data_IF_060974473984
#
_entry.id   IF_060974473984
#
_cell.length_a   1.000
_cell.length_b   1.000
_cell.length_c   1.000
_cell.angle_alpha   90.00
_cell.angle_beta   90.00
_cell.angle_gamma   90.00
#
_symmetry.space_group_name_H-M   'P 1'
#
loop_
_entity.id
_entity.type
_entity.pdbx_description
1 polymer ?
#
# COMPACT_ATOMS: atom_id res chain seq x y z
N UNK A 1 11.23 9.82 -20.19
CA UNK A 1 9.72 9.90 -19.39
C UNK A 1 9.74 10.00 -18.22
N UNK A 2 9.04 10.93 -17.42
CA UNK A 2 8.60 11.46 -16.26
C UNK A 2 7.75 10.23 -15.20
N UNK A 3 8.79 9.48 -14.85
CA UNK A 3 8.60 8.76 -13.63
C UNK A 3 7.88 9.29 -12.32
N UNK A 4 6.47 8.92 -12.14
CA UNK A 4 6.20 9.50 -10.93
C UNK A 4 5.97 8.21 -9.75
N UNK A 5 6.69 8.58 -8.63
CA UNK A 5 6.84 7.98 -7.40
C UNK A 5 5.87 7.80 -6.15
N UNK A 6 5.07 7.56 -6.05
CA UNK A 6 3.89 8.33 -4.67
C UNK A 6 3.80 6.94 -3.81
N UNK A 7 4.03 7.86 -2.55
CA UNK A 7 3.53 7.03 -1.34
C UNK A 7 2.18 7.03 -0.79
N UNK A 8 1.49 5.63 0.04
CA UNK A 8 0.44 6.21 0.51
C UNK A 8 0.35 5.30 1.94
N UNK A 9 -0.28 6.02 3.25
CA UNK A 9 -0.29 5.72 4.15
C UNK A 9 -1.38 6.11 5.01
N UNK A 10 -2.76 5.32 4.17
CA UNK A 10 -4.11 5.79 4.24
C UNK A 10 -4.71 5.61 5.99
N UNK A 11 -5.11 6.06 6.25
CA UNK A 11 -5.71 5.75 7.95
C UNK A 11 -6.66 4.67 7.71
N UNK A 12 -6.78 4.03 8.95
CA UNK A 12 -7.41 2.72 8.77
C UNK A 12 -9.22 2.96 9.15
N UNK A 13 -9.14 3.47 8.38
CA UNK A 13 -11.59 3.51 7.96
C UNK A 13 -11.72 2.90 7.43
N UNK A 14 -12.83 2.02 8.32
CA UNK A 14 -13.90 1.42 6.77
C UNK A 14 -14.08 2.39 5.55
N UNK A 15 -14.42 1.75 4.20
CA UNK A 15 -14.61 2.24 2.92
C UNK A 15 -13.21 3.31 2.53
N UNK A 16 -12.34 3.87 3.11
CA UNK A 16 -11.12 4.82 2.72
C UNK A 16 -10.28 3.74 2.39
N UNK A 17 -9.75 2.57 3.04
CA UNK A 17 -8.71 2.08 2.21
C UNK A 17 -9.14 1.35 1.10
N UNK A 18 -10.67 0.90 1.19
CA UNK A 18 -11.04 0.44 -0.35
C UNK A 18 -11.04 1.50 -1.47
N UNK A 19 -11.56 2.67 -1.16
CA UNK A 19 -11.93 3.87 -1.86
C UNK A 19 -10.05 4.26 -2.69
N UNK A 20 -9.41 3.99 -1.93
CA UNK A 20 -7.59 4.23 -1.93
C UNK A 20 -7.58 3.17 -3.14
N UNK A 21 -7.58 2.11 -2.73
CA UNK A 21 -7.19 0.69 -3.92
C UNK A 21 -8.04 0.97 -4.58
N UNK A 22 -9.06 1.20 -5.13
CA UNK A 22 -9.92 1.56 -6.06
C UNK A 22 -9.53 2.81 -7.33
N UNK A 23 -8.59 4.20 -6.21
CA UNK A 23 -7.94 5.14 -6.93
C UNK A 23 -6.82 4.82 -7.79
N UNK A 24 -6.30 4.06 -6.51
CA UNK A 24 -4.71 3.68 -7.02
C UNK A 24 -4.57 2.88 -8.68
N UNK A 25 -5.76 1.83 -8.30
CA UNK A 25 -6.21 0.88 -9.73
C UNK A 25 -6.65 1.87 -10.94
N UNK A 26 -7.23 2.85 -11.03
CA UNK A 26 -7.62 3.93 -11.75
C UNK A 26 -6.91 4.56 -12.61
N UNK A 27 -5.39 5.22 -11.42
CA UNK A 27 -4.21 6.01 -11.60
C UNK A 27 -3.38 4.68 -12.45
N UNK A 28 -3.42 3.54 -12.26
CA UNK A 28 -2.60 2.79 -12.78
C UNK A 28 -2.79 2.23 -14.46
N UNK A 29 -3.89 1.77 -14.31
CA UNK A 29 -5.01 1.90 -15.40
C UNK A 29 -4.50 3.02 -16.37
N UNK A 30 -4.65 4.48 -15.99
CA UNK A 30 -4.36 5.48 -16.60
C UNK A 30 -2.89 5.42 -17.12
N UNK A 31 -2.40 5.33 -16.86
CA UNK A 31 -0.60 5.28 -16.62
C UNK A 31 -0.55 4.73 -17.37
N UNK A 32 -0.92 3.26 -17.23
CA UNK A 32 -0.50 2.02 -18.61
C UNK A 32 -1.05 2.22 -19.86
N UNK A 33 -2.58 2.89 -19.86
CA UNK A 33 -2.77 2.94 -21.15
C UNK A 33 -2.29 4.05 -21.72
N UNK A 34 -1.64 4.95 -21.48
CA UNK A 34 -0.75 5.87 -21.30
C UNK A 34 0.89 5.99 -21.97
N UNK A 35 1.28 4.42 -21.87
CA UNK A 35 2.49 4.25 -21.46
C UNK A 35 3.83 5.10 -20.81
N UNK A 36 2.29 5.29 -19.40
CA UNK A 36 3.60 6.40 -18.22
C UNK A 36 4.17 5.49 -17.27
N UNK A 37 4.91 5.54 -17.01
CA UNK A 37 5.57 4.80 -15.39
C UNK A 37 5.45 5.44 -14.58
N UNK A 38 4.25 4.88 -13.62
CA UNK A 38 3.57 5.27 -11.96
C UNK A 38 4.03 3.94 -11.30
N UNK A 39 4.19 4.32 -10.09
CA UNK A 39 4.63 3.76 -8.83
C UNK A 39 4.20 4.55 -7.32
N UNK A 40 3.58 3.01 -6.58
CA UNK A 40 3.15 3.73 -5.71
C UNK A 40 3.50 2.60 -4.45
N UNK A 41 4.12 3.24 -3.45
CA UNK A 41 4.28 2.73 -2.03
C UNK A 41 3.51 2.70 -1.08
N UNK A 42 2.57 1.50 -0.76
CA UNK A 42 1.71 1.63 -0.15
C UNK A 42 1.84 1.32 1.34
N UNK A 43 1.41 1.76 2.29
CA UNK A 43 2.53 1.50 3.51
C UNK A 43 1.12 1.09 4.51
N UNK A 44 0.86 -0.02 4.67
CA UNK A 44 -0.22 -0.80 5.75
C UNK A 44 0.15 -1.69 7.04
N UNK A 45 -0.75 -1.16 8.07
CA UNK A 45 -0.26 -2.94 8.98
C UNK A 45 -0.21 -4.24 8.32
N UNK A 46 0.33 -4.99 8.48
CA UNK A 46 0.68 -6.23 7.95
C UNK A 46 -0.98 -7.00 8.35
N UNK A 47 -1.57 -7.51 7.58
CA UNK A 47 -3.09 -8.27 8.18
C UNK A 47 -2.66 -9.35 7.84
N UNK A 48 -2.40 -10.50 8.96
CA UNK A 48 -2.22 -11.93 8.96
C UNK A 48 -3.27 -12.78 9.48
N UNK A 49 -3.44 -13.93 8.19
CA UNK A 49 -4.38 -14.74 8.75
C UNK A 49 -4.21 -15.66 9.87
N UNK A 50 -5.33 -14.92 10.45
CA UNK A 50 -5.00 -16.05 11.82
C UNK A 50 -6.51 -16.41 12.49
N UNK A 51 -6.98 -17.30 12.28
CA UNK A 51 -8.16 -17.81 12.46
C UNK A 51 -8.23 -17.31 14.39
N UNK A 52 -8.71 -16.09 14.31
CA UNK A 52 -9.12 -15.54 15.63
C UNK A 52 -10.95 -15.40 15.64
N UNK A 53 -11.48 -15.29 16.32
CA UNK A 53 -13.14 -15.09 16.40
C UNK A 53 -13.91 -13.45 16.71
N UNK A 54 -12.88 -12.50 16.67
CA UNK A 54 -13.78 -11.85 16.85
C UNK A 54 -12.84 -10.40 16.04
N UNK A 55 -12.52 -10.65 14.87
CA UNK A 55 -12.60 -9.56 13.60
C UNK A 55 -13.01 -8.35 13.93
N UNK A 56 -12.38 -7.26 14.45
CA UNK A 56 -13.82 -5.68 13.93
C UNK A 56 -13.87 -5.32 13.13
N UNK A 57 -14.96 -4.76 12.66
CA UNK A 57 -16.06 -4.08 11.14
C UNK A 57 -14.12 -3.36 10.53
N UNK A 58 -13.52 -2.74 11.15
CA UNK A 58 -12.03 -1.77 10.88
C UNK A 58 -10.66 -3.13 10.47
N UNK A 59 -10.48 -3.85 10.77
CA UNK A 59 -10.08 -5.02 10.21
C UNK A 59 -10.34 -5.84 9.35
N UNK A 60 -11.76 -6.12 9.12
CA UNK A 60 -12.76 -6.58 7.95
C UNK A 60 -11.96 -5.97 7.10
N UNK A 61 -12.20 -4.98 7.16
CA UNK A 61 -12.59 -3.65 5.81
C UNK A 61 -11.00 -3.77 5.20
N UNK A 62 -10.09 -3.53 5.96
CA UNK A 62 -8.25 -3.44 6.30
C UNK A 62 -8.05 -4.77 5.15
N UNK A 63 -8.24 -6.44 6.03
CA UNK A 63 -7.99 -6.85 5.26
C UNK A 63 -8.65 -7.56 3.74
N UNK A 64 -10.21 -7.24 3.65
CA UNK A 64 -10.06 -7.09 1.96
C UNK A 64 -9.40 -6.15 0.92
N UNK A 65 -9.01 -4.76 1.49
CA UNK A 65 -8.59 -3.78 0.77
C UNK A 65 -7.02 -4.12 0.93
N UNK A 66 -6.22 -4.96 1.25
CA UNK A 66 -4.75 -5.59 1.57
C UNK A 66 -5.10 -6.58 0.39
N UNK A 67 -6.01 -7.64 0.45
CA UNK A 67 -6.46 -8.77 -0.10
C UNK A 67 -6.28 -8.26 -1.55
N UNK A 68 -7.33 -7.56 -1.34
CA UNK A 68 -7.22 -6.01 -3.42
C UNK A 68 -6.42 -5.81 -4.21
N UNK A 69 -5.34 -5.49 -3.22
CA UNK A 69 -3.57 -4.71 -3.72
C UNK A 69 -3.04 -5.97 -4.00
N UNK A 70 -3.13 -7.07 -3.08
CA UNK A 70 -2.22 -8.42 -3.71
C UNK A 70 -2.73 -9.00 -4.51
N UNK A 71 -3.69 -9.15 -4.69
CA UNK A 71 -4.49 -9.58 -6.58
C UNK A 71 -4.05 -8.99 -7.28
N UNK A 72 -4.14 -7.56 -7.41
CA UNK A 72 -4.40 -6.72 -8.70
C UNK A 72 -2.80 -6.55 -9.50
N UNK A 73 -3.57 -6.91 -10.64
CA UNK A 73 -2.17 -7.06 -11.55
C UNK A 73 -1.27 -5.95 -11.44
N UNK A 74 -1.16 -5.27 -11.01
CA UNK A 74 -0.32 -3.85 -10.70
C UNK A 74 1.00 -4.41 -9.99
N UNK A 75 0.33 -5.07 -9.15
CA UNK A 75 1.28 -5.59 -7.41
C UNK A 75 2.48 -6.16 -8.16
N UNK A 76 3.62 -5.60 -7.56
CA UNK A 76 5.49 -6.15 -8.07
C UNK A 76 6.04 -6.85 -6.82
N UNK A 77 5.34 -6.37 -5.76
CA UNK A 77 6.50 -7.03 -4.46
C UNK A 77 5.63 -6.40 -2.98
N UNK A 78 6.23 -7.13 -2.17
CA UNK A 78 5.69 -6.99 -1.08
C UNK A 78 7.04 -7.01 0.25
N UNK A 79 7.27 -6.43 1.05
CA UNK A 79 8.26 -6.45 2.10
C UNK A 79 7.58 -6.54 3.17
N UNK A 80 7.64 -6.80 4.59
CA UNK A 80 7.03 -6.61 6.40
C UNK A 80 8.26 -6.73 6.44
N UNK A 81 8.16 -5.33 7.66
CA UNK A 81 8.66 -4.99 8.77
C UNK A 81 8.02 -5.44 9.92
N UNK A 82 8.91 -5.93 10.79
CA UNK A 82 8.46 -6.98 11.84
C UNK A 82 8.21 -5.61 13.07
N UNK A 83 6.97 -5.69 14.10
CA UNK A 83 7.15 -4.99 14.66
C UNK A 83 7.69 -4.69 16.06
N UNK A 84 8.08 -3.67 16.49
CA UNK A 84 9.23 -3.36 17.20
C UNK A 84 10.94 -3.08 16.14
N UNK A 85 10.58 -3.34 14.93
CA UNK A 85 12.08 -3.00 14.15
C UNK A 85 11.97 -2.00 13.41
N UNK A 86 10.69 -1.32 13.59
CA UNK A 86 10.43 -0.05 12.72
C UNK A 86 9.25 0.84 14.07
N UNK A 87 8.91 2.20 13.32
CA UNK A 87 8.04 3.12 14.20
C UNK A 87 7.30 3.93 13.26
N UNK A 88 6.82 5.26 14.00
CA UNK A 88 5.82 5.76 13.42
C UNK A 88 5.44 7.34 13.88
N UNK A 89 5.38 8.52 13.33
CA UNK A 89 5.50 10.28 14.06
C UNK A 89 4.36 9.58 14.29
N UNK A 90 4.04 10.24 15.86
CA UNK A 90 2.50 10.68 16.20
C UNK A 90 1.49 11.98 15.06
N UNK A 91 0.23 11.50 15.02
CA UNK A 91 -0.13 12.77 14.21
C UNK A 91 -0.17 14.07 15.35
N UNK A 92 -0.44 14.13 16.34
CA UNK A 92 -0.49 15.18 16.90
C UNK A 92 0.86 15.41 17.01
N UNK A 93 2.23 15.51 16.23
CA UNK A 93 3.53 16.07 16.34
C UNK A 93 3.76 17.46 16.41
N UNK A 94 2.34 18.15 16.20
CA UNK A 94 3.14 19.75 15.74
C UNK A 94 2.75 20.47 17.22
N UNK A 95 2.02 19.46 18.07
CA UNK A 95 1.94 19.95 19.56
C UNK A 95 2.80 19.26 20.58
N UNK A 96 3.80 18.36 20.15
CA UNK A 96 4.35 17.23 21.31
C UNK A 96 6.86 17.81 20.90
N UNK A 97 6.84 17.50 21.58
CA UNK A 97 8.71 17.47 21.56
C UNK A 97 8.78 16.58 21.50
N UNK A 98 8.10 15.21 21.64
CA UNK A 98 8.62 13.83 21.26
C UNK A 98 7.99 13.54 20.54
N UNK A 99 8.65 12.85 19.26
CA UNK A 99 7.39 12.58 18.21
C UNK A 99 7.17 11.18 17.36
N UNK A 100 8.50 10.33 17.64
CA UNK A 100 8.70 9.14 17.05
C UNK A 100 8.05 8.03 18.37
N UNK A 101 7.29 7.47 17.48
CA UNK A 101 6.72 6.33 18.38
C UNK A 101 7.16 4.98 18.10
N UNK A 102 8.00 3.59 18.64
CA UNK A 102 7.73 2.38 18.36
C UNK A 102 6.55 1.83 17.51
N UNK A 103 6.55 1.12 16.91
CA UNK A 103 5.51 0.19 15.96
C UNK A 103 4.92 -0.85 16.90
N UNK A 104 4.11 -1.15 17.47
CA UNK A 104 3.21 -2.56 17.93
C UNK A 104 2.84 -3.34 17.00
N UNK A 105 2.84 -2.93 15.99
CA UNK A 105 2.67 -3.86 14.61
C UNK A 105 3.07 -4.02 13.62
N UNK A 106 3.37 -5.26 13.18
CA UNK A 106 4.44 -5.18 11.89
C UNK A 106 3.59 -4.54 10.78
N UNK A 107 4.58 -3.83 9.89
CA UNK A 107 3.54 -2.98 8.98
C UNK A 107 4.46 -3.81 7.24
N UNK A 108 3.23 -4.03 6.41
CA UNK A 108 3.58 -4.06 4.68
C UNK A 108 3.83 -2.86 3.84
N UNK A 109 4.65 -3.14 3.54
CA UNK A 109 5.03 -2.36 2.43
C UNK A 109 4.72 -2.75 1.13
N UNK A 110 3.62 -2.43 0.09
CA UNK A 110 3.12 -2.84 -0.97
C UNK A 110 3.54 -2.31 -2.39
N UNK A 111 4.31 -2.48 -3.19
CA UNK A 111 4.87 -2.37 -4.27
C UNK A 111 3.70 -2.23 -5.41
N UNK A 112 3.29 -1.28 -6.22
CA UNK A 112 2.07 -1.41 -6.91
C UNK A 112 3.02 -0.75 -8.87
N UNK A 113 3.00 -0.90 -9.19
CA UNK A 113 2.85 -0.07 -10.95
C UNK A 113 2.52 -0.68 -11.58
N UNK A 114 2.50 0.18 -12.83
CA UNK A 114 1.66 0.95 -14.01
C UNK A 114 2.38 -0.48 -15.21
N UNK A 115 1.83 -1.11 -15.85
CA UNK A 115 2.21 -1.49 -16.71
C UNK A 115 2.61 -0.64 -17.95
N UNK A 116 3.88 -0.58 -18.32
CA UNK A 116 4.42 -0.46 -19.52
C UNK A 116 4.46 -1.79 -20.55
N UNK A 117 4.47 -1.19 -22.00
CA UNK A 117 4.44 -2.20 -23.05
C UNK A 117 5.85 -1.41 -22.76
N UNK A 118 6.42 -2.55 -22.45
CA UNK A 118 8.11 -2.94 -23.25
C UNK A 118 7.63 -3.50 -24.14
N UNK A 119 7.69 -2.61 -25.56
CA UNK A 119 7.87 -3.09 -26.90
C UNK A 119 9.25 -4.45 -26.60
N UNK A 120 8.43 -5.64 -26.83
CA UNK A 120 9.57 -6.69 -26.94
C UNK A 120 10.30 -6.57 -28.48
N UNK A 121 11.69 -6.01 -27.66
CA UNK A 121 12.81 -6.04 -28.36
C UNK A 121 13.07 -7.56 -28.73
N UNK A 122 12.32 -7.62 -29.61
CA UNK A 122 12.81 -9.01 -30.54
C UNK A 122 14.64 -8.80 -30.80
N UNK A 123 14.95 -9.37 -29.98
CA UNK A 123 16.38 -10.04 -29.92
C UNK A 123 16.41 -11.34 -31.02
N UNK A 124 16.58 -11.04 -31.96
CA UNK A 124 16.78 -11.77 -33.00
C UNK A 124 18.13 -12.88 -32.95
#
# INVERSE_FOLDING_TARGET
ANNSLLEANPPFSPGLMNAMVTRIQHILDDASSQNRNVIFIVIVPTCRHHSSSSKNIVQTFAKASFDRILRSQYFVQKFTIQEREHGYVEGSQHMRPTRYKESPYDTSVLVLQSKNDKKSINTT
#
